data_IF_333020526090
#
_entry.id   IF_333020526090
#
_cell.length_a   1.000
_cell.length_b   1.000
_cell.length_c   1.000
_cell.angle_alpha   90.00
_cell.angle_beta   90.00
_cell.angle_gamma   90.00
#
_symmetry.space_group_name_H-M   'P 1'
#
loop_
_entity.id
_entity.type
_entity.pdbx_description
1 polymer ?
#
# COMPACT_ATOMS: atom_id res chain seq x y z
N UNK A 1 2.61 -20.75 -11.96
CA UNK A 1 2.34 -18.90 -12.55
C UNK A 1 0.90 -18.60 -12.16
N UNK A 2 0.46 -18.26 -10.86
CA UNK A 2 -0.99 -17.96 -10.43
C UNK A 2 -1.00 -16.59 -10.86
N UNK A 3 -1.95 -16.55 -11.44
CA UNK A 3 -2.91 -14.98 -11.63
C UNK A 3 -2.43 -13.90 -11.05
N UNK A 4 -2.22 -13.22 -12.10
CA UNK A 4 -2.21 -11.22 -11.76
C UNK A 4 -3.41 -10.71 -12.13
N UNK A 5 -4.65 -11.51 -11.39
CA UNK A 5 -5.57 -10.72 -11.21
C UNK A 5 -6.44 -10.35 -9.49
N UNK A 6 -5.51 -9.68 -9.38
CA UNK A 6 -6.00 -9.24 -7.58
C UNK A 6 -6.05 -7.60 -7.00
N UNK A 7 -6.33 -6.71 -8.95
CA UNK A 7 -6.80 -5.38 -8.09
C UNK A 7 -8.37 -4.76 -7.48
N UNK A 8 -9.12 -6.40 -7.51
CA UNK A 8 -10.52 -6.16 -6.93
C UNK A 8 -10.77 -6.73 -5.70
N UNK A 9 -9.59 -7.49 -5.16
CA UNK A 9 -10.27 -8.67 -4.01
C UNK A 9 -10.00 -7.35 -2.99
N UNK A 10 -11.00 -7.17 -1.85
CA UNK A 10 -11.03 -6.31 -0.72
C UNK A 10 -10.43 -7.38 0.17
N UNK A 11 -9.46 -6.50 1.24
CA UNK A 11 -8.05 -6.76 1.90
C UNK A 11 -9.04 -7.00 3.45
N UNK A 12 -9.40 -8.27 3.87
CA UNK A 12 -9.71 -8.21 5.23
C UNK A 12 -8.82 -7.30 6.18
N UNK A 13 -7.40 -7.53 6.40
CA UNK A 13 -6.89 -7.23 7.05
C UNK A 13 -6.68 -5.68 7.63
N UNK A 14 -7.02 -4.68 6.13
CA UNK A 14 -6.59 -3.21 6.02
C UNK A 14 -7.62 -3.07 5.98
N UNK A 15 -9.13 -3.46 5.95
CA UNK A 15 -10.25 -3.28 5.27
C UNK A 15 -10.47 -2.26 4.10
N UNK A 16 -9.65 -3.11 3.43
CA UNK A 16 -9.11 -1.71 1.82
C UNK A 16 -8.63 0.08 2.37
N UNK A 17 -8.05 0.07 3.39
CA UNK A 17 -7.62 1.37 3.35
C UNK A 17 -6.33 1.13 3.24
N UNK A 18 -5.45 0.04 3.39
CA UNK A 18 -4.35 0.05 2.99
C UNK A 18 -3.52 0.07 4.51
N UNK A 19 -3.81 0.31 5.46
CA UNK A 19 -3.26 0.61 6.87
C UNK A 19 -3.95 -0.52 7.66
N UNK A 20 -2.82 -0.83 8.71
CA UNK A 20 -3.30 -1.97 9.73
C UNK A 20 -2.76 -1.12 10.99
N UNK A 21 -3.96 -1.55 12.02
CA UNK A 21 -3.70 -0.47 13.18
C UNK A 21 -3.62 -2.17 13.92
N UNK A 22 -2.84 -2.24 14.78
CA UNK A 22 -2.74 -3.46 16.04
C UNK A 22 -2.98 -2.89 17.35
N UNK A 23 -3.67 -4.01 18.17
CA UNK A 23 -4.16 -3.76 19.56
C UNK A 23 -3.66 -3.14 20.16
N UNK A 24 -1.67 -3.09 19.78
CA UNK A 24 -0.57 -2.27 20.75
C UNK A 24 -1.01 -0.86 20.42
N UNK A 25 -1.71 -0.28 19.44
CA UNK A 25 -1.49 0.77 19.15
C UNK A 25 -1.00 1.14 17.61
N UNK A 26 0.10 0.56 17.31
CA UNK A 26 1.12 0.61 16.07
C UNK A 26 0.33 0.34 14.93
N UNK A 27 0.69 1.09 14.21
CA UNK A 27 -0.15 1.57 12.69
C UNK A 27 1.42 1.66 11.66
N UNK A 28 0.38 0.65 10.59
CA UNK A 28 1.89 0.49 9.65
C UNK A 28 1.14 0.52 8.06
N UNK A 29 1.48 0.08 7.15
CA UNK A 29 1.48 -0.11 5.47
C UNK A 29 0.86 -1.63 5.69
N UNK A 30 -0.27 -1.90 5.18
CA UNK A 30 -0.38 -3.44 4.85
C UNK A 30 0.28 -4.00 3.85
N UNK A 31 1.45 -4.78 4.23
CA UNK A 31 2.45 -5.63 3.58
C UNK A 31 1.81 -6.46 2.78
N UNK A 32 0.55 -6.90 2.49
CA UNK A 32 0.18 -7.60 1.72
C UNK A 32 -0.37 -7.35 0.76
N UNK A 33 -0.99 -5.84 0.69
CA UNK A 33 -1.71 -4.76 -0.18
C UNK A 33 -0.54 -4.26 -1.24
N UNK A 34 0.95 -4.34 -0.43
CA UNK A 34 2.07 -3.52 -1.14
C UNK A 34 2.55 -4.53 -1.86
N UNK A 35 2.94 -6.21 -1.34
CA UNK A 35 3.32 -6.93 -1.95
C UNK A 35 2.65 -7.50 -3.08
N UNK A 36 1.02 -7.31 -3.48
CA UNK A 36 -0.11 -7.68 -4.62
C UNK A 36 0.10 -6.49 -5.36
N UNK A 37 1.23 -5.05 -4.89
CA UNK A 37 1.10 -4.01 -5.96
C UNK A 37 -0.10 -3.62 -5.78
N UNK A 38 -1.18 -3.68 -5.09
CA UNK A 38 -2.18 -2.53 -4.59
C UNK A 38 -2.36 -1.63 -3.97
N UNK A 39 -1.48 -1.06 -3.51
CA UNK A 39 -0.51 0.16 -2.74
C UNK A 39 -0.02 0.99 -3.87
N UNK A 40 -0.03 2.07 -4.35
CA UNK A 40 0.81 2.76 -4.86
C UNK A 40 1.67 3.58 -4.27
N UNK A 41 2.93 3.04 -4.00
CA UNK A 41 3.58 3.67 -3.26
C UNK A 41 4.43 4.52 -3.79
N UNK A 42 4.10 5.04 -5.36
CA UNK A 42 5.23 6.23 -6.18
C UNK A 42 3.67 6.94 -6.25
N UNK A 43 3.32 8.09 -5.40
CA UNK A 43 3.01 9.11 -5.49
C UNK A 43 3.39 9.67 -7.20
N UNK A 44 2.58 9.52 -8.39
CA UNK A 44 2.80 10.01 -9.59
C UNK A 44 3.34 11.35 -9.59
N UNK A 45 2.54 12.11 -8.55
CA UNK A 45 2.68 13.87 -8.38
C UNK A 45 3.93 13.58 -6.98
N UNK A 46 5.13 13.64 -7.42
CA UNK A 46 6.04 14.04 -6.14
C UNK A 46 6.34 15.40 -6.81
N UNK A 47 6.39 16.29 -5.87
CA UNK A 47 6.70 17.74 -6.03
C UNK A 47 7.91 17.69 -6.30
N UNK A 48 8.43 18.45 -7.20
CA UNK A 48 9.71 18.96 -7.31
C UNK A 48 10.56 19.65 -6.46
N UNK A 49 11.22 19.23 -5.73
CA UNK A 49 12.16 19.41 -4.32
C UNK A 49 13.21 20.44 -4.74
N UNK A 50 13.32 20.65 -5.97
CA UNK A 50 14.59 21.67 -6.47
C UNK A 50 16.24 20.92 -5.47
N UNK A 51 16.11 19.78 -5.30
CA UNK A 51 17.38 19.52 -4.78
C UNK A 51 18.11 19.38 -5.99
N UNK A 52 19.28 20.30 -6.20
CA UNK A 52 20.55 20.81 -6.44
C UNK A 52 21.56 19.57 -6.10
N UNK A 53 22.02 18.62 -6.94
CA UNK A 53 23.17 17.50 -7.02
C UNK A 53 23.95 18.26 -7.16
#
# INVERSE_FOLDING_TARGET
MEDYNQKDKFCQKCKNTGIVKEANGQVHTCWDCLASGRLDNHSKDLPDNHLRL
#
